data_IF_267866567050
#
_entry.id   IF_267866567050
#
_cell.length_a   1.000
_cell.length_b   1.000
_cell.length_c   1.000
_cell.angle_alpha   90.00
_cell.angle_beta   90.00
_cell.angle_gamma   90.00
#
_symmetry.space_group_name_H-M   'P 1'
#
loop_
_entity.id
_entity.type
_entity.pdbx_description
1 polymer ?
#
# COMPACT_ATOMS: atom_id res chain seq x y z
N UNK A 1 0.14 24.28 12.42
CA UNK A 1 0.73 22.80 12.69
C UNK A 1 1.00 21.97 11.78
N UNK A 2 2.05 21.74 10.90
CA UNK A 2 2.63 21.08 9.98
C UNK A 2 2.70 19.28 10.67
N UNK A 3 1.22 18.96 9.91
CA UNK A 3 1.44 17.59 9.76
C UNK A 3 2.33 16.95 8.95
N UNK A 4 3.44 16.79 9.99
CA UNK A 4 4.81 15.63 9.17
C UNK A 4 3.74 14.44 8.61
N UNK A 5 3.77 13.81 7.20
CA UNK A 5 3.25 12.56 7.20
C UNK A 5 4.71 11.67 7.77
N UNK A 6 4.09 10.90 8.59
CA UNK A 6 5.03 10.37 9.90
C UNK A 6 5.03 8.67 9.24
N UNK A 7 5.26 8.68 7.86
CA UNK A 7 4.84 6.93 7.24
C UNK A 7 5.89 6.86 6.28
N UNK A 8 6.16 5.56 5.41
CA UNK A 8 6.71 5.40 4.73
C UNK A 8 5.96 4.59 3.51
N UNK A 9 6.79 4.73 2.71
CA UNK A 9 6.21 3.91 1.22
C UNK A 9 6.98 3.19 0.85
N UNK A 10 5.74 1.28 0.69
CA UNK A 10 5.99 0.53 0.12
C UNK A 10 5.39 0.33 -0.94
N UNK A 11 6.53 -0.89 -1.42
CA UNK A 11 5.81 -1.59 -2.97
C UNK A 11 4.72 -2.84 -2.31
N UNK A 12 3.52 -2.85 -2.59
CA UNK A 12 2.91 -4.43 -2.05
C UNK A 12 2.22 -4.85 -3.60
N UNK A 13 2.88 -5.63 -3.91
CA UNK A 13 2.58 -6.85 -5.10
C UNK A 13 1.14 -7.71 -4.93
N UNK A 14 0.48 -7.80 -5.31
CA UNK A 14 -0.84 -8.48 -5.63
C UNK A 14 -0.80 -9.61 -6.74
N UNK A 15 -1.72 -10.68 -6.27
CA UNK A 15 -2.21 -11.81 -7.30
C UNK A 15 -2.30 -11.03 -8.52
N UNK A 16 -1.54 -11.68 -9.85
CA UNK A 16 -2.09 -11.28 -11.26
C UNK A 16 -3.52 -10.71 -11.25
N UNK A 17 -3.67 -9.79 -12.01
CA UNK A 17 -5.05 -8.95 -12.07
C UNK A 17 -6.04 -9.03 -11.18
N UNK A 18 -5.61 -9.19 -10.18
CA UNK A 18 -6.46 -8.96 -8.67
C UNK A 18 -6.40 -7.72 -8.00
N UNK A 19 -6.42 -6.60 -8.11
CA UNK A 19 -5.80 -5.47 -7.92
C UNK A 19 -7.03 -5.05 -6.88
N UNK A 20 -8.04 -4.62 -7.79
CA UNK A 20 -9.30 -4.36 -7.67
C UNK A 20 -10.26 -5.26 -6.72
N UNK A 21 -9.75 -6.80 -6.17
CA UNK A 21 -10.32 -7.80 -5.60
C UNK A 21 -9.33 -7.34 -4.49
N UNK A 22 -8.47 -7.54 -4.35
CA UNK A 22 -7.24 -6.97 -2.93
C UNK A 22 -7.35 -6.21 -2.14
N UNK A 23 -8.10 -4.78 -3.02
CA UNK A 23 -8.61 -3.07 -2.24
C UNK A 23 -9.86 -3.45 -2.05
N UNK A 24 -10.97 -3.99 -2.64
CA UNK A 24 -11.98 -4.44 -1.83
C UNK A 24 -11.56 -5.12 0.11
N UNK A 25 -11.10 -6.16 -0.71
CA UNK A 25 -10.46 -6.78 1.07
C UNK A 25 -9.60 -6.03 2.03
N UNK A 26 -9.09 -5.74 1.33
CA UNK A 26 -8.11 -4.56 2.06
C UNK A 26 -8.72 -3.48 2.82
N UNK A 27 -9.59 -2.62 1.99
CA UNK A 27 -10.54 -1.53 2.82
C UNK A 27 -11.59 -2.74 3.99
N UNK A 28 -11.84 -3.46 3.79
CA UNK A 28 -12.88 -4.35 4.79
C UNK A 28 -11.71 -4.55 6.15
N UNK A 29 -10.40 -4.91 5.70
CA UNK A 29 -9.24 -5.41 6.63
C UNK A 29 -8.91 -4.27 7.23
N UNK A 30 -8.93 -2.97 6.86
CA UNK A 30 -8.74 -1.63 7.68
C UNK A 30 -10.02 -1.22 8.63
N UNK A 31 -10.74 -1.13 8.16
CA UNK A 31 -11.81 -1.19 8.98
C UNK A 31 -12.60 -2.26 9.95
N UNK A 32 -12.19 -3.55 9.71
CA UNK A 32 -12.58 -4.12 10.98
C UNK A 32 -11.45 -4.64 11.77
N UNK A 33 -10.17 -4.05 11.48
CA UNK A 33 -9.05 -4.28 12.31
C UNK A 33 -8.35 -2.85 13.21
N UNK A 34 -8.92 -1.46 12.64
CA UNK A 34 -8.64 -0.68 13.18
C UNK A 34 -7.38 0.06 12.52
N UNK A 35 -6.78 -0.48 10.97
CA UNK A 35 -5.42 -0.32 10.91
C UNK A 35 -5.29 1.20 9.91
N UNK A 36 -6.21 1.72 10.52
CA UNK A 36 -6.31 3.39 9.98
C UNK A 36 -4.78 4.45 10.48
N UNK A 37 -4.50 3.98 11.73
CA UNK A 37 -3.12 4.15 11.71
C UNK A 37 -2.07 3.82 11.52
N UNK A 38 -2.38 2.16 11.03
CA UNK A 38 -0.78 1.85 10.67
C UNK A 38 -0.67 2.07 9.34
N UNK A 39 -2.20 1.83 8.21
CA UNK A 39 -1.98 2.10 6.57
C UNK A 39 -2.41 3.78 6.59
N UNK A 40 -1.92 4.58 6.86
CA UNK A 40 -1.72 6.09 6.52
C UNK A 40 -2.87 6.44 5.01
N UNK A 41 -2.24 5.80 3.92
CA UNK A 41 -2.43 6.75 2.69
C UNK A 41 -2.36 5.40 2.14
N UNK A 42 -3.41 5.33 0.39
CA UNK A 42 -3.50 4.11 -0.67
C UNK A 42 -3.33 4.51 -1.68
N UNK A 43 -2.16 4.41 -2.38
CA UNK A 43 -2.03 4.98 -4.12
C UNK A 43 -2.30 3.94 -4.90
N UNK A 44 -2.55 3.85 -6.10
CA UNK A 44 -2.83 3.17 -7.39
C UNK A 44 -1.83 3.88 -8.23
N UNK A 45 -0.89 3.14 -8.79
CA UNK A 45 0.15 3.56 -9.57
C UNK A 45 -0.90 3.64 -11.15
N UNK A 46 -0.59 4.41 -11.60
CA UNK A 46 -0.87 4.94 -13.07
C UNK A 46 -0.79 3.92 -14.47
N UNK A 47 0.55 3.92 -14.44
CA UNK A 47 0.90 2.94 -15.48
C UNK A 47 0.63 0.99 -15.85
N UNK A 48 0.30 0.78 -16.65
CA UNK A 48 -0.21 -0.29 -17.13
C UNK A 48 0.72 -1.53 -16.72
N UNK A 49 2.09 -1.35 -16.71
CA UNK A 49 3.16 -2.46 -15.96
C UNK A 49 2.89 -2.41 -14.51
N UNK A 50 2.23 -1.28 -13.86
CA UNK A 50 2.27 -1.83 -12.72
C UNK A 50 0.55 -1.93 -12.28
N UNK A 51 -0.09 -2.60 -12.82
CA UNK A 51 -1.28 -3.51 -13.12
C UNK A 51 -1.56 -4.62 -11.13
N UNK A 52 -0.10 -4.46 -11.06
CA UNK A 52 -0.10 -5.77 -9.64
C UNK A 52 0.15 -4.52 -8.89
N UNK A 53 0.50 -4.01 -8.83
CA UNK A 53 1.33 -3.16 -7.21
C UNK A 53 0.37 -1.98 -6.79
N UNK A 54 0.07 -2.28 -5.20
CA UNK A 54 -0.49 -0.80 -4.93
C UNK A 54 0.79 -0.48 -3.83
N UNK A 55 0.57 1.23 -3.75
CA UNK A 55 1.47 1.67 -2.75
C UNK A 55 0.48 1.90 -1.75
N UNK A 56 1.53 1.79 -0.74
CA UNK A 56 0.70 1.85 1.10
C UNK A 56 2.20 2.82 1.63
N UNK A 57 1.71 3.94 2.33
CA UNK A 57 2.28 4.70 3.22
C UNK A 57 1.61 4.27 4.48
N UNK A 58 3.17 3.57 5.31
CA UNK A 58 2.39 3.06 6.89
C UNK A 58 3.56 3.58 7.69
N UNK A 59 2.59 3.74 8.69
CA UNK A 59 3.60 4.12 9.91
C UNK A 59 3.75 2.64 10.66
N UNK A 60 4.02 1.68 10.76
CA UNK A 60 4.51 0.51 11.20
C UNK A 60 4.65 -0.50 10.24
N UNK A 61 5.81 -0.97 9.76
CA UNK A 61 6.12 -2.23 8.09
C UNK A 61 5.40 -3.45 8.91
N UNK A 62 6.05 -3.79 10.04
CA UNK A 62 5.76 -5.13 11.12
C UNK A 62 4.57 -5.37 10.89
N UNK A 63 3.87 -4.68 11.57
CA UNK A 63 2.04 -4.45 11.97
C UNK A 63 1.41 -4.55 10.90
N UNK A 64 1.48 -4.04 9.52
CA UNK A 64 1.06 -3.48 8.26
C UNK A 64 1.59 -5.31 7.46
N UNK A 65 3.05 -5.47 7.69
CA UNK A 65 2.89 -6.79 7.23
C UNK A 65 2.21 -7.92 7.69
N UNK A 66 1.97 -8.04 8.95
CA UNK A 66 1.32 -9.18 9.74
C UNK A 66 0.12 -9.21 9.25
N UNK A 67 -0.37 -8.31 9.19
CA UNK A 67 -1.97 -8.14 8.53
C UNK A 67 -2.72 -8.13 6.95
N UNK A 68 -1.49 -7.39 6.30
CA UNK A 68 -1.46 -7.84 4.64
C UNK A 68 -1.73 -9.25 4.43
N UNK A 69 -0.92 -9.98 5.14
CA UNK A 69 -0.56 -11.36 4.73
C UNK A 69 -1.39 -12.42 5.08
N UNK A 70 -2.65 -11.91 5.40
CA UNK A 70 -4.12 -12.29 5.85
C UNK A 70 -4.92 -12.46 4.72
N UNK A 71 -4.67 -11.17 4.11
CA UNK A 71 -5.53 -10.61 3.03
C UNK A 71 -5.77 -11.15 2.05
N UNK A 72 -6.51 -12.07 1.47
CA UNK A 72 -6.87 -12.32 -0.08
C UNK A 72 -5.84 -12.06 -1.05
N UNK A 73 -5.15 -12.37 -2.10
CA UNK A 73 -4.54 -12.07 -3.38
C UNK A 73 -3.67 -11.20 -3.10
N UNK A 74 -3.02 -11.46 -1.15
CA UNK A 74 -1.65 -10.75 -1.61
C UNK A 74 -0.52 -11.47 -1.77
N UNK A 75 0.36 -10.92 -2.54
CA UNK A 75 1.66 -11.50 -2.49
C UNK A 75 2.85 -11.03 -1.88
N UNK A 76 3.57 -10.29 -1.76
CA UNK A 76 4.70 -9.77 -1.35
C UNK A 76 4.39 -7.97 -0.83
N UNK A 77 4.94 -7.82 0.17
CA UNK A 77 5.23 -6.40 0.94
C UNK A 77 7.02 -6.05 0.67
N UNK A 78 7.19 -5.54 -0.52
CA UNK A 78 8.57 -4.98 -0.41
C UNK A 78 9.32 -4.63 1.11
N UNK A 79 10.44 -4.59 1.35
CA UNK A 79 10.91 -4.20 2.80
C UNK A 79 11.53 -3.37 2.77
N UNK A 80 12.52 -2.96 1.72
CA UNK A 80 12.49 -0.98 1.30
C UNK A 80 11.95 -0.20 1.04
N UNK A 81 11.69 0.89 1.88
CA UNK A 81 10.74 1.68 1.56
C UNK A 81 11.24 2.57 0.36
N UNK A 82 10.31 3.20 -0.53
CA UNK A 82 10.66 3.65 -1.87
C UNK A 82 10.51 5.14 -1.38
N UNK A 83 11.76 5.95 -2.37
CA UNK A 83 11.52 7.44 -2.34
C UNK A 83 10.56 8.25 -2.66
N UNK A 84 10.26 9.14 -1.49
CA UNK A 84 8.39 10.16 -2.49
C UNK A 84 8.55 10.35 -3.89
N UNK A 85 9.90 10.67 -4.40
CA UNK A 85 9.93 10.82 -5.74
C UNK A 85 9.91 9.55 -6.77
N UNK A 86 9.85 8.64 -6.27
CA UNK A 86 9.47 7.70 -6.99
C UNK A 86 8.35 7.20 -6.89
N UNK A 87 7.59 7.39 -5.59
CA UNK A 87 6.09 7.05 -6.16
C UNK A 87 5.40 8.18 -6.58
N UNK A 88 5.85 9.89 -6.31
CA UNK A 88 5.38 10.74 -7.58
C UNK A 88 5.32 10.10 -9.08
N UNK A 89 5.81 9.79 -9.57
CA UNK A 89 6.58 8.87 -10.68
C UNK A 89 5.84 8.15 -11.10
N UNK A 90 5.24 7.43 -10.09
CA UNK A 90 4.68 6.06 -10.38
C UNK A 90 2.71 6.58 -10.56
N UNK A 91 2.43 7.41 -9.48
CA UNK A 91 1.16 7.91 -9.70
C UNK A 91 0.88 8.59 -10.60
N UNK A 92 1.75 9.53 -11.72
CA UNK A 92 1.55 9.99 -12.71
C UNK A 92 1.81 11.70 -12.09
N UNK A 93 2.13 12.00 -11.07
CA UNK A 93 2.19 13.55 -10.35
C UNK A 93 3.41 13.74 -11.04
N UNK A 94 3.49 14.76 -11.75
CA UNK A 94 4.98 15.66 -12.24
C UNK A 94 4.70 17.10 -11.58
#
# INVERSE_FOLDING_TARGET
>A
MATTIKGSWYLLNVRSKKREVFLKFLNIAIAKNNLEEVILDIKIPQDSVYEDIVLLNLSNFNTANSQLQKIDHFQTLQRKPLPLEQVSRMIGNQ
#
